data_IF_598513250352
#
_entry.id   IF_598513250352
#
_cell.length_a   1.000
_cell.length_b   1.000
_cell.length_c   1.000
_cell.angle_alpha   90.00
_cell.angle_beta   90.00
_cell.angle_gamma   90.00
#
_symmetry.space_group_name_H-M   'P 1'
#
loop_
_entity.id
_entity.type
_entity.pdbx_description
1 polymer ?
#
# COMPACT_ATOMS: atom_id res chain seq x y z
N UNK A 1 -12.25 2.84 9.76
CA UNK A 1 -10.79 2.49 10.34
C UNK A 1 -9.94 2.69 9.99
N UNK A 2 -9.59 1.98 8.60
CA UNK A 2 -7.99 2.68 7.75
C UNK A 2 -8.00 3.88 7.19
N UNK A 3 -8.60 5.11 7.17
CA UNK A 3 -8.61 6.06 6.69
C UNK A 3 -8.14 6.86 8.19
N UNK A 4 -8.71 6.86 9.43
CA UNK A 4 -8.20 7.10 10.48
C UNK A 4 -6.97 6.44 11.14
N UNK A 5 -6.36 5.72 10.51
CA UNK A 5 -5.00 5.02 10.88
C UNK A 5 -4.44 5.69 10.00
N UNK A 6 -4.63 6.27 8.75
CA UNK A 6 -3.65 6.96 8.61
C UNK A 6 -3.59 8.50 8.51
N UNK A 7 -4.46 8.85 9.04
CA UNK A 7 -5.08 10.10 9.50
C UNK A 7 -4.04 10.10 10.99
N UNK A 8 -3.98 8.81 11.72
CA UNK A 8 -3.44 9.55 13.40
C UNK A 8 -1.92 8.86 12.27
N UNK A 9 -1.27 8.13 11.97
CA UNK A 9 0.19 7.86 11.33
C UNK A 9 0.97 9.80 10.80
N UNK A 10 0.47 10.66 10.09
CA UNK A 10 0.13 11.47 9.55
C UNK A 10 0.84 12.81 10.88
N UNK A 11 -0.54 12.42 11.84
CA UNK A 11 -0.11 13.20 13.24
C UNK A 11 1.13 12.47 14.54
N UNK A 12 1.30 11.69 14.02
CA UNK A 12 2.51 10.75 14.69
C UNK A 12 1.70 10.14 16.03
N UNK A 13 0.53 10.12 16.34
CA UNK A 13 -0.18 9.10 17.15
C UNK A 13 -0.21 7.67 16.95
N UNK A 14 1.10 7.05 16.49
CA UNK A 14 0.98 5.54 16.36
C UNK A 14 0.26 4.90 17.17
N UNK A 15 0.39 4.54 18.86
CA UNK A 15 -0.92 3.77 19.07
C UNK A 15 -2.07 4.24 18.93
N UNK A 16 -2.81 5.25 18.69
CA UNK A 16 -4.16 5.00 18.34
C UNK A 16 -4.21 4.48 16.56
N UNK A 17 -3.09 4.88 15.81
CA UNK A 17 -2.94 4.15 14.47
C UNK A 17 -3.21 2.66 14.71
N UNK A 18 -2.32 1.91 15.74
CA UNK A 18 -2.18 0.81 16.02
C UNK A 18 -4.13 0.12 16.11
N UNK A 19 -4.54 0.80 17.10
CA UNK A 19 -5.78 0.56 17.58
C UNK A 19 -7.04 0.70 16.18
N UNK A 20 -7.09 1.52 15.59
CA UNK A 20 -7.46 1.68 14.28
C UNK A 20 -7.34 0.25 12.82
N UNK A 21 -6.04 0.53 13.41
CA UNK A 21 -5.70 -1.00 12.59
C UNK A 21 -6.69 -2.28 13.00
N UNK A 22 -5.94 -2.25 14.39
CA UNK A 22 -6.71 -3.83 14.78
C UNK A 22 -8.21 -3.88 15.44
N UNK A 23 -8.57 -2.81 14.94
CA UNK A 23 -10.30 -2.68 14.89
C UNK A 23 -10.84 -3.19 13.61
N UNK A 24 -9.75 -2.07 12.75
CA UNK A 24 -9.79 -2.74 11.23
C UNK A 24 -10.43 -4.35 10.82
N UNK A 25 -8.96 -4.68 11.43
CA UNK A 25 -9.04 -6.41 11.39
C UNK A 25 -10.14 -7.51 12.18
N UNK A 26 -10.34 -6.99 12.76
CA UNK A 26 -11.57 -7.46 13.97
C UNK A 26 -12.90 -7.14 13.22
N UNK A 27 -13.28 -6.52 12.70
CA UNK A 27 -14.03 -5.82 11.57
C UNK A 27 -14.47 -6.96 10.35
N UNK A 28 -12.96 -6.94 9.83
CA UNK A 28 -12.88 -8.06 8.37
C UNK A 28 -12.94 -9.59 9.03
N UNK A 29 -12.78 -9.71 9.82
CA UNK A 29 -12.70 -11.30 10.51
C UNK A 29 -14.44 -11.32 10.54
N UNK A 30 -15.14 -10.62 10.97
CA UNK A 30 -16.42 -10.65 11.50
C UNK A 30 -17.73 -10.00 9.79
N UNK A 31 -17.07 -9.42 8.85
CA UNK A 31 -17.71 -9.37 7.83
C UNK A 31 -17.00 -10.33 6.71
N UNK A 32 -17.72 -10.71 5.49
CA UNK A 32 -17.12 -10.78 4.38
C UNK A 32 -16.91 -9.87 3.30
N UNK A 33 -16.41 -8.38 4.10
CA UNK A 33 -15.88 -7.89 3.14
C UNK A 33 -14.47 -7.49 2.99
N UNK A 34 -14.30 -8.45 2.22
CA UNK A 34 -12.70 -8.42 1.67
C UNK A 34 -12.05 -7.15 1.09
N UNK A 35 -13.06 -6.42 0.99
CA UNK A 35 -12.02 -5.18 -0.39
C UNK A 35 -11.19 -4.47 0.79
N UNK A 36 -11.50 -4.10 2.05
CA UNK A 36 -10.90 -3.25 2.59
C UNK A 36 -9.66 -4.22 3.01
N UNK A 37 -9.30 -5.64 3.03
CA UNK A 37 -8.38 -6.36 3.21
C UNK A 37 -7.00 -5.78 2.79
N UNK A 38 -6.74 -5.46 1.61
CA UNK A 38 -5.67 -5.23 1.32
C UNK A 38 -4.95 -3.68 1.26
N UNK A 39 -5.92 -2.81 1.48
CA UNK A 39 -5.83 -1.15 2.52
C UNK A 39 -5.14 -1.16 3.40
N UNK A 40 -6.06 -2.14 4.43
CA UNK A 40 -5.69 -2.43 5.79
C UNK A 40 -3.81 -2.69 5.99
N UNK A 41 -3.79 -3.24 5.24
CA UNK A 41 -2.56 -4.45 5.42
C UNK A 41 -1.41 -2.89 4.65
N UNK A 42 -1.92 -1.99 3.47
CA UNK A 42 -0.85 -1.37 2.71
C UNK A 42 -0.97 -0.08 4.37
N UNK A 43 -1.71 0.36 4.89
CA UNK A 43 -1.84 1.06 6.20
C UNK A 43 -0.87 0.63 7.37
N UNK A 44 -0.88 -0.41 7.69
CA UNK A 44 0.20 -1.11 8.39
C UNK A 44 1.21 -1.35 7.63
N UNK A 45 1.65 -1.46 6.35
CA UNK A 45 3.18 -1.09 6.08
C UNK A 45 3.39 0.29 6.34
N UNK A 46 2.69 0.96 6.25
CA UNK A 46 2.92 2.58 5.91
C UNK A 46 3.31 2.80 7.91
N UNK A 47 2.33 2.59 8.92
CA UNK A 47 2.95 2.56 10.09
C UNK A 47 3.95 1.86 10.80
N UNK A 48 4.02 0.99 9.95
CA UNK A 48 6.03 0.43 10.47
C UNK A 48 6.92 1.28 9.90
N UNK A 49 6.84 1.41 8.79
CA UNK A 49 7.95 2.81 8.12
C UNK A 49 7.73 3.90 8.99
N UNK A 50 6.80 4.76 9.34
CA UNK A 50 6.65 6.32 10.20
C UNK A 50 6.81 5.77 11.98
N UNK A 51 6.89 4.76 12.48
CA UNK A 51 6.94 4.39 13.77
C UNK A 51 8.67 3.66 14.37
N UNK A 52 9.32 3.38 12.55
CA UNK A 52 10.82 3.10 12.90
C UNK A 52 10.56 1.74 13.33
N UNK A 53 9.38 0.67 12.97
CA UNK A 53 9.97 -0.67 13.50
C UNK A 53 10.12 -1.36 12.49
N UNK A 54 10.00 -1.10 11.45
CA UNK A 54 11.29 -1.54 10.52
C UNK A 54 11.01 -2.03 8.71
N UNK A 55 11.64 -1.91 7.93
CA UNK A 55 11.23 -2.05 6.28
C UNK A 55 10.75 -3.22 6.18
N UNK A 56 11.62 -4.25 7.04
CA UNK A 56 11.67 -5.95 6.66
C UNK A 56 9.68 -5.87 6.74
N UNK A 57 9.18 -5.31 7.92
CA UNK A 57 7.95 -5.64 8.29
C UNK A 57 6.81 -4.79 7.44
N UNK A 58 7.38 -3.35 6.99
CA UNK A 58 6.29 -3.14 5.88
C UNK A 58 6.49 -3.53 4.64
N UNK A 59 7.79 -4.24 4.12
CA UNK A 59 7.46 -5.20 3.39
C UNK A 59 6.45 -6.12 3.33
N UNK A 60 6.95 -7.24 3.85
CA UNK A 60 5.62 -8.22 3.83
C UNK A 60 4.25 -8.16 4.71
N UNK A 61 4.05 -6.35 5.02
CA UNK A 61 2.82 -6.08 4.59
C UNK A 61 2.05 -6.24 3.12
N UNK A 62 3.08 -4.42 2.63
CA UNK A 62 2.90 -4.38 1.22
C UNK A 62 2.66 -5.94 0.22
N UNK A 63 3.53 -7.03 0.14
CA UNK A 63 3.31 -8.53 -0.10
C UNK A 63 1.97 -9.31 -0.09
N UNK A 64 1.62 -8.86 1.22
CA UNK A 64 0.30 -9.73 1.63
C UNK A 64 -1.21 -8.91 0.96
N UNK A 65 -0.84 -7.25 1.22
CA UNK A 65 -1.51 -6.66 0.66
C UNK A 65 -1.54 -6.58 -1.46
N UNK A 66 -0.78 -7.01 -1.69
CA UNK A 66 -0.61 -7.07 -3.02
C UNK A 66 -1.11 -8.45 -3.50
N UNK A 67 -0.93 -9.47 -2.84
CA UNK A 67 -1.44 -10.98 -3.32
C UNK A 67 -2.96 -10.84 -2.96
N UNK A 68 -3.39 -9.63 -1.87
CA UNK A 68 -5.39 -9.67 -2.21
C UNK A 68 -5.40 -9.13 -3.16
N UNK A 69 -5.32 -7.51 -3.45
CA UNK A 69 -5.69 -7.22 -4.38
C UNK A 69 -5.62 -8.18 -5.68
N UNK A 70 -4.40 -8.76 -5.56
CA UNK A 70 -4.08 -9.41 -7.24
C UNK A 70 -5.54 -10.87 -7.02
N UNK A 71 -5.64 -11.70 -5.95
CA UNK A 71 -6.70 -12.78 -5.78
C UNK A 71 -7.83 -12.03 -5.87
N UNK A 72 -8.52 -10.82 -5.87
CA UNK A 72 -9.71 -9.84 -5.66
C UNK A 72 -9.76 -9.22 -7.18
N UNK A 73 -8.81 -9.23 -8.17
CA UNK A 73 -8.80 -8.41 -9.54
C UNK A 73 -8.99 -6.91 -8.85
N UNK A 74 -8.37 -6.23 -7.76
CA UNK A 74 -8.53 -5.24 -7.24
C UNK A 74 -8.04 -4.43 -7.78
N UNK A 75 -7.98 -3.61 -9.33
CA UNK A 75 -6.86 -3.00 -10.04
C UNK A 75 -6.30 -1.81 -9.19
N UNK A 76 -7.54 -0.77 -8.85
CA UNK A 76 -7.18 0.24 -8.10
C UNK A 76 -6.66 0.30 -6.75
N UNK A 77 -6.92 -0.82 -5.90
CA UNK A 77 -6.21 -1.33 -4.69
C UNK A 77 -4.43 -1.73 -5.24
N UNK A 78 -4.66 -2.61 -5.99
CA UNK A 78 -3.37 -3.34 -6.74
C UNK A 78 -2.01 -1.97 -6.62
N UNK A 79 -2.74 -0.85 -7.42
CA UNK A 79 -1.67 0.09 -7.93
C UNK A 79 -1.19 0.99 -6.47
N UNK A 80 -2.15 1.18 -5.75
CA UNK A 80 -1.57 1.80 -4.22
C UNK A 80 -0.80 0.94 -3.52
N UNK A 81 -1.20 -0.44 -3.39
CA UNK A 81 -0.11 -0.87 -2.92
C UNK A 81 1.45 -1.33 -3.13
N UNK A 82 1.34 -1.25 -5.16
CA UNK A 82 2.43 -1.47 -5.85
C UNK A 82 3.17 0.26 -5.51
N UNK A 83 2.54 0.71 -5.53
CA UNK A 83 3.05 2.47 -5.23
C UNK A 83 4.18 1.93 -4.00
N UNK A 84 3.24 1.92 -2.90
CA UNK A 84 3.92 2.16 -1.40
C UNK A 84 5.10 1.04 -1.30
N UNK A 85 5.35 -0.17 -2.08
CA UNK A 85 5.85 -1.17 -2.44
C UNK A 85 6.96 -0.57 -3.11
N UNK A 86 7.08 0.06 -4.46
CA UNK A 86 7.98 0.63 -5.19
C UNK A 86 8.91 1.32 -4.56
N UNK A 87 8.23 2.62 -3.92
CA UNK A 87 8.45 3.50 -2.71
C UNK A 87 9.52 2.78 -2.18
N UNK A 88 9.39 1.46 -1.08
CA UNK A 88 9.75 1.47 -0.47
C UNK A 88 10.96 0.76 -0.93
N UNK A 89 11.12 -0.01 -2.17
CA UNK A 89 12.16 -0.74 -2.35
C UNK A 89 13.63 0.31 -3.15
N UNK A 90 12.39 1.14 -3.75
CA UNK A 90 13.34 2.63 -4.25
C UNK A 90 14.54 2.86 -3.04
N UNK A 91 13.75 3.45 -1.89
CA UNK A 91 15.01 3.56 -0.95
C UNK A 91 15.39 2.73 -0.55
N UNK A 92 15.51 1.33 -0.79
CA UNK A 92 16.79 0.44 -0.54
C UNK A 92 17.66 0.03 -1.76
N UNK A 93 17.40 0.56 -2.60
CA UNK A 93 18.56 0.61 -3.88
C UNK A 93 17.94 -0.23 -4.44
N UNK A 94 16.77 -1.40 -4.48
CA UNK A 94 16.11 -2.21 -5.23
C UNK A 94 15.22 -1.46 -6.31
N UNK A 95 16.21 -0.57 -6.94
CA UNK A 95 15.26 -0.04 -8.04
C UNK A 95 14.66 -0.96 -9.46
N UNK A 96 15.44 -2.04 -9.57
CA UNK A 96 15.00 -2.97 -10.84
C UNK A 96 13.82 -3.95 -10.45
N UNK A 97 13.83 -3.93 -9.33
CA UNK A 97 12.31 -4.56 -8.32
C UNK A 97 11.42 -3.83 -8.52
N UNK A 98 11.67 -2.72 -7.99
CA UNK A 98 10.89 -1.59 -7.89
C UNK A 98 9.85 -1.30 -8.93
N UNK A 99 10.67 -1.31 -10.50
CA UNK A 99 10.28 -0.83 -11.76
C UNK A 99 9.82 -2.39 -12.24
N UNK A 100 10.14 -3.94 -12.13
CA UNK A 100 9.69 -4.68 -12.65
C UNK A 100 8.12 -4.98 -11.85
N UNK A 101 7.87 -4.35 -10.59
CA UNK A 101 5.90 -4.61 -10.21
C UNK A 101 5.77 -3.68 -10.86
N UNK A 102 6.16 -2.38 -10.85
CA UNK A 102 5.31 -1.04 -10.92
C UNK A 102 3.99 -0.90 -12.14
N UNK A 103 5.32 -1.32 -13.53
CA UNK A 103 5.46 -1.25 -14.73
C UNK A 103 3.99 -1.93 -15.61
N UNK A 104 4.14 -3.36 -14.81
CA UNK A 104 3.15 -3.88 -15.26
C UNK A 104 1.47 -3.52 -14.97
N UNK A 105 1.55 -3.07 -13.26
CA UNK A 105 0.44 -2.53 -13.06
C UNK A 105 -0.16 -1.40 -12.88
N UNK A 106 1.23 -0.37 -13.74
CA UNK A 106 0.65 0.84 -14.55
C UNK A 106 -0.12 0.55 -16.11
N UNK A 107 0.75 -0.27 -16.97
CA UNK A 107 0.11 -0.69 -18.10
C UNK A 107 -1.21 -1.66 -18.39
N UNK A 108 -1.79 -1.62 -17.11
CA UNK A 108 -3.25 -2.29 -16.87
C UNK A 108 -4.66 -0.99 -16.93
N UNK A 109 -3.44 0.27 -16.74
CA UNK A 109 -4.82 1.53 -17.03
C UNK A 109 -4.53 2.39 -18.14
N UNK A 110 -4.86 1.36 -18.96
CA UNK A 110 -5.26 2.31 -20.34
C UNK A 110 -6.70 2.86 -20.40
N UNK A 111 -6.38 4.33 -21.10
CA UNK A 111 -7.29 5.45 -21.26
C UNK A 111 -8.16 6.89 -20.12
N UNK A 112 -7.96 7.45 -20.02
CA UNK A 112 -8.83 8.51 -19.76
C UNK A 112 -8.80 8.99 -18.36
N UNK A 113 -8.72 8.02 -17.32
CA UNK A 113 -8.56 7.61 -16.01
C UNK A 113 -7.40 8.55 -15.03
N UNK A 114 -7.34 9.57 -15.06
CA UNK A 114 -6.45 10.27 -13.85
C UNK A 114 -6.50 10.52 -12.54
N UNK A 115 -5.66 9.44 -11.71
CA UNK A 115 -6.07 9.36 -10.52
C UNK A 115 -4.62 9.79 -9.74
N UNK A 116 -5.07 10.03 -8.28
CA UNK A 116 -3.59 11.06 -7.75
C UNK A 116 -2.31 9.68 -7.60
N UNK A 117 -3.26 8.02 -7.49
CA UNK A 117 -2.07 7.38 -7.14
C UNK A 117 -1.76 6.48 -8.39
N UNK A 118 -2.53 7.01 -9.76
CA UNK A 118 -1.91 6.84 -11.14
C UNK A 118 -0.76 7.73 -11.58
N UNK A 119 -0.72 8.77 -11.19
CA UNK A 119 -0.04 10.20 -11.58
C UNK A 119 0.75 9.96 -10.91
N UNK A 120 1.34 9.41 -9.30
CA UNK A 120 2.21 9.01 -8.28
C UNK A 120 3.44 8.05 -8.63
N UNK A 121 2.37 6.57 -9.98
CA UNK A 121 3.03 5.90 -10.07
C UNK A 121 3.60 6.22 -11.09
N UNK A 122 3.30 6.88 -12.07
CA UNK A 122 3.88 7.53 -13.34
C UNK A 122 5.31 8.05 -13.46
N UNK A 123 5.16 9.18 -12.18
CA UNK A 123 5.86 10.04 -11.61
C UNK A 123 7.39 9.23 -11.21
N UNK A 124 6.70 8.25 -10.08
CA UNK A 124 8.17 7.20 -9.62
C UNK A 124 8.49 6.37 -10.93
N UNK A 125 7.84 5.98 -11.85
CA UNK A 125 8.26 5.04 -12.90
C UNK A 125 9.48 5.97 -13.76
N UNK A 126 9.13 6.95 -13.67
CA UNK A 126 9.77 8.04 -14.44
C UNK A 126 11.18 8.15 -13.92
N UNK A 127 11.02 8.53 -12.34
CA UNK A 127 12.31 8.39 -11.10
C UNK A 127 13.26 7.27 -10.72
N UNK A 128 12.60 6.25 -11.56
CA UNK A 128 13.45 4.27 -11.48
C UNK A 128 14.54 4.65 -12.98
N UNK A 129 13.88 5.22 -13.80
CA UNK A 129 14.90 4.72 -15.42
C UNK A 129 16.04 5.68 -15.21
#
# INVERSE_FOLDING_TARGET
>A
MAVLAEGYIRLGEFDAAVGAIAESKAIMERSQERWVESETHRIEGNLHLANGAGQAQAEACYLRGLRLTRDQRARSLELRVANSLSRLWTDQDRRDEARELLQPVVDTFTDGFEFADLTEARELLEGLS
#
